data_IF_752584020074
#
_entry.id   IF_752584020074
#
_cell.length_a   1.000
_cell.length_b   1.000
_cell.length_c   1.000
_cell.angle_alpha   90.00
_cell.angle_beta   90.00
_cell.angle_gamma   90.00
#
_symmetry.space_group_name_H-M   'P 1'
#
loop_
_entity.id
_entity.type
_entity.pdbx_description
1 polymer ?
#
# COMPACT_ATOMS: atom_id res chain seq x y z
N UNK A 1 15.69 13.05 11.35
CA UNK A 1 14.16 13.05 10.46
C UNK A 1 14.36 11.77 10.82
N UNK A 2 13.03 11.45 11.73
CA UNK A 2 12.77 10.05 12.37
C UNK A 2 11.61 9.69 11.25
N UNK A 3 11.79 8.12 10.91
CA UNK A 3 10.95 7.48 9.75
C UNK A 3 9.31 7.40 10.67
N UNK A 4 8.57 8.12 10.18
CA UNK A 4 7.07 8.03 10.65
C UNK A 4 6.32 7.11 10.63
N UNK A 5 6.90 5.92 9.25
CA UNK A 5 6.05 4.73 9.27
C UNK A 5 7.43 3.72 8.92
N UNK A 6 7.87 3.09 9.91
CA UNK A 6 9.07 2.23 10.02
C UNK A 6 8.58 0.95 9.22
N UNK A 7 9.22 1.08 7.67
CA UNK A 7 8.99 -0.80 7.14
C UNK A 7 10.08 -2.01 7.67
N UNK A 8 8.97 -2.82 8.59
CA UNK A 8 9.98 -4.19 8.74
C UNK A 8 9.99 -5.24 7.91
N UNK A 9 10.12 -5.10 6.75
CA UNK A 9 9.87 -5.61 5.83
C UNK A 9 11.34 -6.75 5.67
N UNK A 10 11.44 -7.91 5.34
CA UNK A 10 12.83 -8.78 5.05
C UNK A 10 13.55 -7.84 3.86
N UNK A 11 14.39 -8.23 2.90
CA UNK A 11 15.50 -7.92 2.06
C UNK A 11 14.66 -8.21 0.88
N UNK A 12 14.16 -9.13 0.88
CA UNK A 12 13.17 -9.15 -0.37
C UNK A 12 11.87 -8.39 -0.72
N UNK A 13 11.57 -7.38 0.13
CA UNK A 13 10.65 -6.16 -0.10
C UNK A 13 9.59 -6.84 -0.36
N UNK A 14 8.58 -6.05 -0.62
CA UNK A 14 6.54 -6.38 -0.63
C UNK A 14 6.60 -7.78 -1.64
N UNK A 15 7.48 -7.90 -2.79
CA UNK A 15 7.43 -9.64 -3.45
C UNK A 15 7.46 -11.12 -2.24
N UNK A 16 8.44 -10.42 -1.89
CA UNK A 16 8.76 -11.60 -1.16
C UNK A 16 7.80 -11.72 0.76
N UNK A 17 7.07 -10.43 0.75
CA UNK A 17 5.91 -10.75 1.42
C UNK A 17 4.53 -11.56 1.02
N UNK A 18 4.32 -11.08 -0.17
CA UNK A 18 3.01 -11.33 -1.19
C UNK A 18 3.16 -12.87 -1.12
N UNK A 19 4.74 -13.31 -1.61
CA UNK A 19 4.98 -14.87 -1.92
C UNK A 19 4.81 -15.81 0.02
N UNK A 20 5.45 -14.71 0.41
CA UNK A 20 5.28 -15.51 1.66
C UNK A 20 3.97 -15.75 2.65
N UNK A 21 2.92 -14.51 2.01
CA UNK A 21 1.68 -14.70 2.44
C UNK A 21 1.10 -15.99 1.25
N UNK A 22 1.06 -16.28 0.40
CA UNK A 22 0.77 -16.73 -1.05
C UNK A 22 1.02 -18.25 -0.13
N UNK A 23 2.32 -18.38 0.33
CA UNK A 23 2.93 -19.70 0.52
C UNK A 23 2.24 -20.37 2.05
N UNK A 24 1.98 -19.34 2.67
CA UNK A 24 1.63 -19.84 4.11
C UNK A 24 0.32 -19.59 4.48
N UNK A 25 -0.55 -18.70 3.74
CA UNK A 25 -1.98 -18.57 3.82
C UNK A 25 -3.09 -19.26 2.64
N UNK A 26 -2.32 -19.26 1.46
CA UNK A 26 -2.98 -19.58 0.15
C UNK A 26 -3.55 -18.89 -0.82
N UNK A 27 -3.33 -17.72 -0.55
CA UNK A 27 -4.12 -16.32 -1.50
C UNK A 27 -3.25 -15.95 -1.68
N UNK A 28 -3.49 -15.36 -3.20
CA UNK A 28 -2.43 -14.57 -3.97
C UNK A 28 -3.29 -13.54 -4.44
N UNK A 29 -2.75 -11.91 -4.89
CA UNK A 29 -3.76 -11.25 -5.28
C UNK A 29 -4.27 -10.18 -3.99
N UNK A 30 -3.21 -10.76 -3.00
CA UNK A 30 -3.53 -9.87 -1.61
C UNK A 30 -3.26 -7.80 -1.93
N UNK A 31 -4.42 -7.26 -1.49
CA UNK A 31 -4.49 -5.92 -1.68
C UNK A 31 -3.41 -5.34 -1.11
N UNK A 32 -3.42 -3.88 -1.47
CA UNK A 32 -2.13 -3.08 -1.45
C UNK A 32 -2.15 -2.75 -0.33
N UNK A 33 -3.65 -2.30 0.33
CA UNK A 33 -3.63 -1.87 2.36
C UNK A 33 -3.26 -2.81 2.33
N UNK A 34 -3.39 -3.93 2.73
CA UNK A 34 -2.94 -5.03 3.69
C UNK A 34 -1.28 -5.70 3.76
N UNK A 35 -0.85 -5.44 2.17
CA UNK A 35 0.23 -5.70 2.11
C UNK A 35 1.05 -4.62 2.83
N UNK A 36 0.77 -3.31 2.71
CA UNK A 36 1.37 -2.43 3.39
C UNK A 36 0.86 -2.21 5.02
N UNK A 37 0.24 -2.64 5.69
CA UNK A 37 -0.13 -2.99 6.61
C UNK A 37 0.48 -4.35 7.10
N UNK A 38 1.00 -5.12 6.86
CA UNK A 38 1.81 -6.34 7.29
C UNK A 38 2.75 -5.83 6.93
N UNK A 39 3.67 -4.90 6.17
CA UNK A 39 4.95 -4.77 5.75
C UNK A 39 5.11 -3.58 6.76
N UNK A 40 4.43 -3.37 7.62
CA UNK A 40 5.04 -2.28 8.53
C UNK A 40 4.07 -2.74 10.22
N UNK A 41 3.92 -4.19 10.24
CA UNK A 41 4.32 -5.30 11.36
C UNK A 41 5.34 -5.54 11.83
N UNK A 42 6.07 -5.05 13.54
CA UNK A 42 7.04 -5.45 13.96
C UNK A 42 7.51 -6.81 13.84
N UNK A 43 8.78 -7.31 13.40
CA UNK A 43 8.76 -8.62 14.38
C UNK A 43 8.45 -9.19 15.30
N UNK A 44 8.44 -8.30 16.26
CA UNK A 44 8.16 -8.60 17.80
C UNK A 44 6.70 -8.71 18.06
N UNK A 45 5.72 -8.64 16.65
CA UNK A 45 4.21 -8.31 16.39
C UNK A 45 4.18 -7.15 16.65
N UNK A 46 3.09 -6.26 16.47
CA UNK A 46 2.45 -5.32 16.59
C UNK A 46 3.08 -4.31 15.94
N UNK A 47 2.08 -3.10 15.78
CA UNK A 47 1.74 -1.48 15.13
C UNK A 47 2.24 -0.52 16.24
N UNK A 48 3.17 0.19 15.77
CA UNK A 48 3.64 1.99 16.34
C UNK A 48 1.69 2.32 16.23
N UNK A 49 1.52 2.90 17.18
CA UNK A 49 0.32 4.04 17.30
C UNK A 49 0.17 5.09 16.08
N UNK A 50 1.17 5.41 15.03
CA UNK A 50 0.82 6.70 13.96
C UNK A 50 0.55 5.02 12.95
N UNK A 51 1.17 3.87 13.05
CA UNK A 51 0.61 2.69 11.78
C UNK A 51 -0.86 2.58 12.64
N UNK A 52 -1.41 2.02 13.27
CA UNK A 52 -2.45 2.05 14.22
C UNK A 52 -3.30 3.01 13.59
N UNK A 53 -3.21 3.97 13.68
CA UNK A 53 -3.82 5.60 13.18
C UNK A 53 -4.18 5.15 11.60
N UNK A 54 -3.29 4.83 11.22
CA UNK A 54 -3.44 4.47 9.43
C UNK A 54 -4.43 3.16 8.96
N UNK A 55 -4.12 2.20 9.88
CA UNK A 55 -4.93 0.85 9.80
C UNK A 55 -6.35 1.39 10.30
N UNK A 56 -6.44 2.07 10.93
CA UNK A 56 -8.28 2.31 11.15
C UNK A 56 -8.50 3.24 10.38
N UNK A 57 -7.80 4.07 9.79
CA UNK A 57 -8.10 5.10 8.71
C UNK A 57 -8.75 4.01 7.75
N UNK A 58 -7.47 2.89 7.29
CA UNK A 58 -7.73 2.42 6.07
C UNK A 58 -9.34 1.47 6.33
N UNK A 59 -9.52 1.03 7.52
CA UNK A 59 -10.95 0.69 7.52
C UNK A 59 -12.10 1.34 7.57
N UNK A 60 -11.87 2.93 8.16
CA UNK A 60 -13.09 3.96 7.95
C UNK A 60 -12.97 4.06 6.56
N UNK A 61 -12.30 3.92 5.45
CA UNK A 61 -11.94 4.26 4.19
C UNK A 61 -12.60 3.20 3.36
N UNK A 62 -12.89 2.04 3.52
CA UNK A 62 -12.88 0.85 3.19
C UNK A 62 -14.34 0.52 3.46
N UNK A 63 -15.25 0.84 4.62
CA UNK A 63 -16.35 0.96 4.96
C UNK A 63 -17.13 1.83 4.15
N UNK A 64 -16.68 3.01 3.99
CA UNK A 64 -17.16 4.09 3.26
C UNK A 64 -17.15 3.95 1.69
N UNK A 65 -15.95 2.95 1.48
CA UNK A 65 -16.43 2.61 -0.28
C UNK A 65 -17.07 1.73 -0.29
N UNK A 66 -17.24 0.55 0.66
CA UNK A 66 -18.23 0.01 0.53
C UNK A 66 -20.01 0.27 0.77
N UNK A 67 -20.01 1.29 1.25
CA UNK A 67 -20.99 2.38 1.28
C UNK A 67 -21.70 3.15 0.02
N UNK A 68 -20.42 3.48 -0.50
CA UNK A 68 -20.60 4.26 -1.85
C UNK A 68 -20.28 5.85 -1.24
N UNK A 69 -19.94 5.97 -0.20
CA UNK A 69 -19.59 7.36 0.12
C UNK A 69 -18.63 7.67 -0.41
N UNK A 70 -17.61 6.63 -0.64
CA UNK A 70 -16.49 7.18 -1.09
C UNK A 70 -16.03 6.69 -2.69
N UNK A 71 -15.16 7.59 -3.35
CA UNK A 71 -15.27 6.99 -4.78
C UNK A 71 -13.65 6.53 -4.66
N UNK A 72 -13.46 5.81 -5.17
CA UNK A 72 -11.64 5.38 -6.00
C UNK A 72 -11.75 5.99 -7.01
N UNK A 73 -10.55 6.84 -7.63
CA UNK A 73 -10.36 7.23 -9.07
C UNK A 73 -8.94 7.42 -9.15
N UNK A 74 -7.99 6.55 -10.41
CA UNK A 74 -7.05 6.31 -10.34
C UNK A 74 -5.54 6.27 -9.37
N UNK A 75 -5.30 7.09 -8.60
CA UNK A 75 -4.00 7.06 -8.05
C UNK A 75 -4.85 7.53 -6.56
N UNK A 76 -5.91 8.00 -6.30
CA UNK A 76 -6.90 8.06 -5.48
C UNK A 76 -7.35 7.08 -4.57
N UNK A 77 -6.50 6.18 -3.95
CA UNK A 77 -7.02 4.82 -3.59
C UNK A 77 -6.75 4.70 -2.20
N UNK A 78 -7.62 3.91 -1.28
CA UNK A 78 -7.93 4.08 0.08
C UNK A 78 -6.67 4.26 1.28
N UNK A 79 -5.41 3.35 0.31
CA UNK A 79 -4.13 3.61 1.01
C UNK A 79 -3.64 5.35 0.89
N UNK A 80 -3.76 5.30 0.11
CA UNK A 80 -3.38 6.57 -0.17
C UNK A 80 -3.96 7.65 0.60
N UNK A 81 -5.87 7.54 0.46
CA UNK A 81 -6.52 8.42 1.37
C UNK A 81 -6.12 8.64 2.95
N UNK A 82 -5.73 7.21 3.15
CA UNK A 82 -5.55 7.17 4.80
C UNK A 82 -4.32 6.98 4.86
N UNK A 83 -2.96 7.31 4.40
CA UNK A 83 -1.86 8.12 4.67
C UNK A 83 -1.61 9.51 4.44
N UNK A 84 -2.83 10.66 3.74
CA UNK A 84 -2.88 11.68 3.72
C UNK A 84 -1.57 12.52 2.96
N UNK A 85 -0.93 11.72 1.85
CA UNK A 85 -0.26 12.22 0.81
C UNK A 85 -0.26 11.61 -0.53
N UNK A 86 0.01 12.12 -1.17
CA UNK A 86 -0.48 11.82 -2.70
C UNK A 86 1.30 10.72 -3.24
N UNK A 87 0.49 9.69 -3.97
CA UNK A 87 1.49 8.63 -4.39
C UNK A 87 2.50 9.79 -5.33
N UNK A 88 4.21 8.86 -5.01
CA UNK A 88 4.99 8.97 -5.51
C UNK A 88 5.45 8.92 -6.85
N UNK A 89 5.64 9.44 -8.02
CA UNK A 89 5.45 9.14 -9.49
C UNK A 89 6.20 8.12 -10.23
N UNK A 90 7.84 8.08 -8.94
CA UNK A 90 8.64 6.65 -9.30
C UNK A 90 8.43 5.59 -8.45
N UNK A 91 7.68 5.84 -7.77
CA UNK A 91 7.32 4.31 -6.87
C UNK A 91 6.00 3.91 -6.03
N UNK A 92 5.86 3.04 -6.18
CA UNK A 92 4.23 2.65 -5.51
C UNK A 92 4.28 2.12 -3.83
N UNK A 93 4.07 2.56 -3.13
CA UNK A 93 4.03 2.30 -1.20
C UNK A 93 3.07 0.67 -1.73
N UNK A 94 3.61 0.08 -1.01
CA UNK A 94 2.73 -1.49 -1.03
C UNK A 94 3.40 -2.51 -1.63
N UNK A 95 3.93 -1.85 -3.06
CA UNK A 95 4.06 -2.59 -4.11
C UNK A 95 6.06 -3.47 -4.69
N UNK A 96 6.86 -3.04 -4.08
CA UNK A 96 7.97 -2.84 -3.98
C UNK A 96 8.51 -2.17 -5.05
N UNK A 97 9.77 -2.56 -5.32
CA UNK A 97 10.75 -1.68 -6.43
C UNK A 97 10.51 -2.11 -7.77
N UNK A 98 10.05 -2.76 -8.14
CA UNK A 98 9.52 -2.95 -9.87
C UNK A 98 8.19 -2.73 -10.05
N UNK A 99 7.31 -2.00 -9.22
CA UNK A 99 6.45 -1.69 -9.66
C UNK A 99 5.83 0.22 -9.80
N UNK A 100 6.17 0.39 -10.83
CA UNK A 100 5.75 2.08 -11.18
C UNK A 100 4.46 2.24 -10.97
N UNK A 101 4.59 3.44 -10.84
CA UNK A 101 3.28 4.17 -10.59
C UNK A 101 2.03 4.01 -11.86
N UNK A 102 2.63 3.92 -12.91
CA UNK A 102 1.83 4.22 -14.49
C UNK A 102 1.65 2.80 -14.04
N UNK A 103 2.40 1.65 -14.14
CA UNK A 103 2.11 0.00 -14.35
C UNK A 103 1.02 -0.35 -13.29
N UNK A 104 0.36 0.49 -12.33
CA UNK A 104 -0.26 0.24 -11.24
C UNK A 104 -1.57 0.57 -11.42
N UNK A 105 -1.46 1.81 -12.00
CA UNK A 105 -2.48 2.25 -11.84
C UNK A 105 -2.69 2.52 -13.66
N UNK A 106 -2.85 1.93 -14.37
CA UNK A 106 -2.74 1.76 -15.40
C UNK A 106 -2.84 3.05 -16.39
N UNK A 107 -2.37 4.20 -16.02
CA UNK A 107 -1.86 5.63 -16.87
C UNK A 107 -0.85 5.45 -18.10
N UNK A 108 -1.87 5.92 -19.16
CA UNK A 108 -1.09 6.20 -20.39
C UNK A 108 0.10 6.88 -20.36
N UNK A 109 1.43 6.26 -21.48
CA UNK A 109 2.72 6.67 -21.35
C UNK A 109 2.60 8.20 -21.73
N UNK A 110 3.60 9.38 -21.49
CA UNK A 110 3.30 10.79 -21.78
C UNK A 110 4.00 10.38 -23.66
N UNK A 111 3.39 10.53 -24.16
CA UNK A 111 3.98 10.37 -25.44
C UNK A 111 4.53 11.91 -25.75
N UNK A 112 6.35 11.42 -25.76
CA UNK A 112 7.51 12.11 -26.08
C UNK A 112 6.78 13.28 -27.09
N UNK A 113 6.45 14.31 -27.14
CA UNK A 113 6.50 15.59 -27.91
C UNK A 113 8.14 15.68 -28.37
N UNK A 114 8.29 15.13 -29.78
CA UNK A 114 9.04 15.48 -30.59
C UNK A 114 9.65 17.04 -30.96
#
# INVERSE_FOLDING_TARGET
>A
MQNKYPHHISRLGYAGLEAKIEKDEGRSGIDRSELWNKGCVSKKGGHTEEIKAVVDRIEDYNQQFQEGNVEIDGSNEILTMALGTPEYFGRVRGMGFHVSYRQYFHQPTPIKKQ
#
